data_IF_811908476037
#
_entry.id   IF_811908476037
#
_cell.length_a   1.000
_cell.length_b   1.000
_cell.length_c   1.000
_cell.angle_alpha   90.00
_cell.angle_beta   90.00
_cell.angle_gamma   90.00
#
_symmetry.space_group_name_H-M   'P 1'
#
loop_
_entity.id
_entity.type
_entity.pdbx_description
1 polymer ?
#
# COMPACT_ATOMS: atom_id res chain seq x y z
N UNK A 1 25.56 4.06 4.48
CA UNK A 1 25.17 5.17 4.38
C UNK A 1 24.56 6.05 3.31
N UNK A 2 25.72 5.67 2.29
CA UNK A 2 25.82 6.19 1.08
C UNK A 2 24.82 5.33 -0.45
N UNK A 3 24.18 3.99 0.09
CA UNK A 3 23.74 3.76 -0.86
C UNK A 3 22.25 3.96 -0.78
N UNK A 4 21.32 4.78 -0.18
CA UNK A 4 20.10 4.91 0.23
C UNK A 4 19.88 5.38 -1.48
N UNK A 5 19.29 4.55 -1.74
CA UNK A 5 18.17 4.74 -3.18
C UNK A 5 17.40 4.33 -2.84
N UNK A 6 16.04 4.98 -3.39
CA UNK A 6 14.84 5.42 -3.02
C UNK A 6 14.00 4.31 -4.17
N UNK A 7 15.16 3.10 -4.44
CA UNK A 7 14.52 1.97 -5.18
C UNK A 7 13.79 0.67 -4.74
N UNK A 8 14.29 0.31 -3.02
CA UNK A 8 14.42 -0.76 -2.02
C UNK A 8 13.38 -0.39 -0.97
N UNK A 9 12.21 -0.15 -1.57
CA UNK A 9 10.87 0.34 -0.53
C UNK A 9 10.42 -0.92 0.33
N UNK A 10 12.35 -1.28 1.35
CA UNK A 10 12.41 -2.54 2.45
C UNK A 10 10.98 -1.62 3.56
N UNK A 11 10.10 -1.99 4.45
CA UNK A 11 9.63 -1.96 5.49
C UNK A 11 10.08 -2.72 6.79
N UNK A 12 10.88 -1.95 8.17
CA UNK A 12 10.35 -2.67 8.79
C UNK A 12 9.36 -2.43 10.16
N UNK A 13 8.69 -3.34 10.11
CA UNK A 13 7.55 -3.25 11.21
C UNK A 13 8.19 -3.43 12.61
N UNK A 14 7.72 -2.82 13.52
CA UNK A 14 8.12 -3.20 15.29
C UNK A 14 6.95 -2.91 15.53
N UNK A 15 6.54 -3.31 16.88
CA UNK A 15 5.47 -3.49 17.81
C UNK A 15 4.18 -4.22 16.93
N UNK A 16 3.12 -4.26 17.11
CA UNK A 16 1.67 -4.46 16.75
C UNK A 16 1.12 -5.53 17.59
N UNK A 17 0.34 -6.50 17.34
CA UNK A 17 0.32 -7.87 18.51
C UNK A 17 0.63 -8.95 17.61
N UNK A 18 0.82 -9.96 18.76
CA UNK A 18 1.43 -11.65 18.18
C UNK A 18 -0.09 -12.29 17.99
N UNK A 19 0.19 -13.21 16.77
CA UNK A 19 -1.00 -14.00 16.72
C UNK A 19 -1.82 -14.11 17.61
N UNK A 20 -1.46 -14.28 18.99
CA UNK A 20 -2.30 -15.28 20.07
C UNK A 20 -2.75 -13.55 20.54
N UNK A 21 -2.56 -12.78 20.17
CA UNK A 21 -3.17 -11.24 20.34
C UNK A 21 -2.69 -10.44 21.45
N UNK A 22 -1.45 -10.99 22.26
CA UNK A 22 -0.33 -10.39 22.79
C UNK A 22 0.37 -9.20 22.36
N UNK A 23 0.98 -8.23 23.17
CA UNK A 23 1.65 -7.10 22.56
C UNK A 23 3.10 -7.78 21.85
N UNK A 24 3.32 -7.34 20.79
CA UNK A 24 4.49 -8.20 19.97
C UNK A 24 5.82 -6.67 20.09
N UNK A 25 5.97 -6.43 20.91
CA UNK A 25 7.20 -5.71 21.47
C UNK A 25 7.96 -6.02 21.93
N UNK A 26 9.25 -6.43 21.66
CA UNK A 26 10.14 -7.34 22.59
C UNK A 26 11.47 -6.21 21.97
N UNK A 27 12.53 -7.04 23.31
CA UNK A 27 14.32 -6.22 22.80
C UNK A 27 14.73 -6.07 21.61
N UNK A 28 14.06 -6.94 20.47
CA UNK A 28 14.61 -6.37 18.99
C UNK A 28 13.83 -5.17 18.46
N UNK A 29 12.67 -5.73 18.76
CA UNK A 29 11.99 -3.73 18.82
C UNK A 29 12.76 -2.44 19.02
N UNK A 30 13.30 -2.32 20.63
CA UNK A 30 13.71 -1.45 20.79
C UNK A 30 15.63 -1.12 20.57
N UNK A 31 15.93 -2.45 20.18
CA UNK A 31 17.39 -2.45 19.32
C UNK A 31 17.36 -1.62 17.87
N UNK A 32 16.36 -1.92 16.99
CA UNK A 32 15.67 -1.81 15.53
C UNK A 32 15.83 0.04 15.85
N UNK A 33 14.72 0.24 16.71
CA UNK A 33 14.49 1.43 16.79
C UNK A 33 15.88 2.83 17.33
N UNK A 34 16.63 2.08 17.94
CA UNK A 34 17.99 2.62 18.31
C UNK A 34 19.23 2.13 17.11
N UNK A 35 19.02 1.10 16.68
CA UNK A 35 19.65 1.37 14.79
C UNK A 35 19.00 2.21 13.76
N UNK A 36 17.94 2.35 14.02
CA UNK A 36 17.08 3.40 13.11
C UNK A 36 17.80 4.90 13.35
N UNK A 37 17.76 5.35 14.38
CA UNK A 37 17.86 6.58 15.13
C UNK A 37 19.51 6.95 15.31
N UNK A 38 20.17 6.48 15.81
CA UNK A 38 21.53 6.41 15.86
C UNK A 38 22.14 6.71 13.60
N UNK A 39 21.64 6.01 13.14
CA UNK A 39 22.41 5.72 11.62
C UNK A 39 21.68 6.46 10.30
N UNK A 40 20.33 6.90 10.86
CA UNK A 40 19.52 8.04 10.58
C UNK A 40 19.27 7.79 9.16
N UNK A 41 18.99 6.20 9.27
CA UNK A 41 18.96 5.61 7.90
C UNK A 41 17.59 6.34 6.69
N UNK A 42 16.95 6.41 5.66
CA UNK A 42 16.08 6.66 5.03
C UNK A 42 15.24 5.17 4.72
N UNK A 43 16.05 4.01 4.62
CA UNK A 43 15.57 3.08 4.06
C UNK A 43 16.57 2.05 4.37
N UNK A 44 16.32 0.68 5.26
CA UNK A 44 14.56 0.71 5.20
C UNK A 44 13.97 1.34 6.24
N UNK A 45 12.24 1.78 5.82
CA UNK A 45 11.81 2.70 6.21
C UNK A 45 11.53 1.93 7.93
N UNK A 46 11.52 2.70 8.97
CA UNK A 46 10.73 1.94 10.26
C UNK A 46 9.22 2.27 10.53
N UNK A 47 8.43 1.13 10.66
CA UNK A 47 7.22 1.11 11.04
C UNK A 47 6.98 1.05 12.19
N UNK A 48 6.20 1.93 13.09
CA UNK A 48 5.43 1.28 14.69
C UNK A 48 4.42 1.53 14.73
N UNK A 49 3.88 -0.07 14.66
CA UNK A 49 2.19 -0.44 14.78
C UNK A 49 2.04 -0.16 16.44
N UNK A 50 0.99 0.29 16.74
CA UNK A 50 0.76 1.05 17.87
C UNK A 50 -0.56 -0.10 18.34
N UNK A 51 -1.09 -1.00 19.38
CA UNK A 51 -1.85 -1.06 19.73
C UNK A 51 -2.37 -0.59 21.06
N UNK A 52 -3.20 -1.05 21.58
CA UNK A 52 -3.80 -0.72 23.17
C UNK A 52 -2.85 -1.11 24.15
N UNK A 53 -2.22 -2.44 23.75
CA UNK A 53 -1.58 -3.05 24.87
C UNK A 53 0.40 -2.37 24.65
N UNK A 54 0.32 -1.64 23.46
CA UNK A 54 2.01 -1.27 23.42
C UNK A 54 2.13 -0.47 24.74
N UNK A 55 3.69 -1.14 25.27
CA UNK A 55 4.10 -0.40 26.60
C UNK A 55 4.44 0.96 26.44
N UNK A 56 4.15 1.99 27.17
CA UNK A 56 4.12 2.89 26.53
C UNK A 56 5.87 3.91 27.13
N UNK A 57 6.85 2.76 27.10
CA UNK A 57 8.43 3.04 27.32
C UNK A 57 8.21 3.10 25.75
N UNK A 58 7.71 1.90 25.11
CA UNK A 58 8.52 1.73 23.65
C UNK A 58 8.24 3.33 22.77
N UNK A 59 6.34 3.50 22.95
CA UNK A 59 6.23 4.66 22.12
C UNK A 59 6.92 5.28 22.83
N UNK A 60 7.03 5.97 23.95
CA UNK A 60 7.74 7.39 24.36
C UNK A 60 9.28 7.05 23.91
N UNK A 61 9.98 5.91 23.14
CA UNK A 61 11.07 5.84 22.88
C UNK A 61 11.04 6.42 21.53
N UNK A 62 10.25 5.48 20.76
CA UNK A 62 9.39 5.99 19.08
C UNK A 62 9.09 7.25 19.07
N UNK A 63 8.62 7.95 20.07
CA UNK A 63 7.91 9.48 20.16
C UNK A 63 9.30 10.40 20.00
N UNK A 64 9.98 10.22 20.64
CA UNK A 64 11.51 10.93 21.42
C UNK A 64 12.14 10.84 19.58
N UNK A 65 12.23 9.53 18.52
CA UNK A 65 13.00 9.69 17.64
C UNK A 65 12.27 10.02 16.58
N UNK A 66 11.11 10.20 16.34
CA UNK A 66 10.21 11.09 15.81
C UNK A 66 10.34 12.66 15.56
N UNK A 67 10.11 12.94 17.32
CA UNK A 67 10.43 14.64 17.08
C UNK A 67 11.96 15.12 16.49
N UNK A 68 13.33 14.44 16.44
CA UNK A 68 14.33 14.70 15.93
C UNK A 68 13.55 15.22 14.17
N UNK A 69 12.65 15.02 13.82
CA UNK A 69 12.13 15.72 12.51
C UNK A 69 12.91 14.69 10.94
N UNK A 70 13.67 13.47 11.03
CA UNK A 70 14.27 13.45 10.07
C UNK A 70 12.82 12.01 9.23
N UNK A 71 12.03 11.97 9.81
CA UNK A 71 10.92 11.71 9.22
C UNK A 71 10.50 9.94 9.45
N UNK A 72 10.67 9.59 10.46
CA UNK A 72 11.08 8.09 11.27
C UNK A 72 11.18 8.20 12.43
N UNK A 73 10.60 6.95 12.72
CA UNK A 73 9.43 5.96 12.56
C UNK A 73 8.24 6.61 11.99
N UNK A 74 7.58 6.24 11.21
CA UNK A 74 6.28 6.73 10.71
C UNK A 74 5.32 5.36 11.86
N UNK A 75 3.89 5.84 12.27
CA UNK A 75 3.26 5.24 13.23
C UNK A 75 2.04 4.54 12.72
N UNK A 76 1.75 4.00 13.04
CA UNK A 76 0.30 2.91 12.52
C UNK A 76 -0.60 2.49 13.58
N UNK A 77 -2.05 2.03 13.42
CA UNK A 77 -2.81 1.83 14.69
C UNK A 77 -2.55 0.48 13.99
N UNK A 78 -2.39 -0.84 14.92
CA UNK A 78 -2.36 -2.45 14.96
C UNK A 78 -4.25 -2.52 14.86
N UNK A 79 -5.09 -2.17 15.58
CA UNK A 79 -6.10 -2.22 15.91
C UNK A 79 -6.94 -1.97 14.48
N UNK A 80 -6.83 -0.95 13.55
CA UNK A 80 -7.38 -0.30 12.05
C UNK A 80 -6.83 -1.18 11.06
N UNK A 81 -5.56 -1.58 11.34
CA UNK A 81 -5.06 -2.86 10.15
C UNK A 81 -6.05 -4.33 10.33
N UNK A 82 -6.16 -4.42 11.54
CA UNK A 82 -6.61 -5.74 11.83
C UNK A 82 -8.03 -5.71 11.25
N UNK A 83 -8.63 -4.40 11.61
CA UNK A 83 -10.50 -4.58 10.95
C UNK A 83 -10.52 -4.25 9.69
N UNK A 84 -9.35 -3.94 8.86
CA UNK A 84 -9.21 -3.56 7.70
C UNK A 84 -9.27 -4.51 7.00
N UNK A 85 -8.07 -5.47 7.23
CA UNK A 85 -8.24 -7.20 7.06
C UNK A 85 -8.63 -8.11 6.92
N UNK A 86 -9.29 -7.88 8.03
CA UNK A 86 -10.60 -8.91 8.55
C UNK A 86 -11.73 -8.67 7.87
N UNK A 87 -11.89 -7.36 7.59
CA UNK A 87 -13.00 -7.17 6.59
C UNK A 87 -12.81 -7.34 4.95
N UNK A 88 -11.72 -7.68 4.76
CA UNK A 88 -10.84 -7.46 3.36
C UNK A 88 -11.07 -9.55 3.12
N UNK A 89 -11.75 -10.17 4.23
CA UNK A 89 -11.96 -11.46 4.38
C UNK A 89 -10.60 -12.08 5.01
N UNK A 90 -9.56 -12.03 5.12
CA UNK A 90 -8.61 -12.49 5.85
C UNK A 90 -9.13 -13.28 7.40
N UNK A 91 -8.34 -14.36 7.76
CA UNK A 91 -8.92 -14.90 9.13
C UNK A 91 -7.95 -13.71 10.26
N UNK A 92 -8.45 -13.98 11.24
CA UNK A 92 -8.39 -13.40 12.51
C UNK A 92 -6.66 -13.72 12.90
N UNK A 93 -6.34 -14.50 12.78
CA UNK A 93 -4.36 -14.76 12.99
C UNK A 93 -3.74 -14.06 11.73
N UNK A 94 -4.28 -14.52 10.61
CA UNK A 94 -3.43 -13.88 9.54
C UNK A 94 -3.38 -12.06 9.58
N UNK A 95 -4.88 -11.76 10.17
CA UNK A 95 -5.03 -10.39 9.96
C UNK A 95 -3.84 -9.63 11.12
N UNK A 96 -3.85 -10.51 12.26
CA UNK A 96 -2.95 -10.06 13.41
C UNK A 96 -1.33 -10.56 13.53
N UNK A 97 -1.03 -10.94 11.93
CA UNK A 97 0.37 -10.93 11.39
C UNK A 97 0.67 -9.63 10.34
N UNK A 98 0.00 -9.39 10.09
CA UNK A 98 -0.12 -8.10 8.85
C UNK A 98 0.29 -6.78 9.74
N UNK A 99 0.59 -5.96 9.00
CA UNK A 99 1.54 -4.45 8.57
C UNK A 99 1.15 -4.01 7.95
N UNK A 100 2.28 -3.20 7.49
CA UNK A 100 2.78 -1.66 6.84
C UNK A 100 3.67 -2.17 5.85
N UNK A 101 3.35 -2.14 4.41
CA UNK A 101 4.67 -2.40 3.21
C UNK A 101 4.14 -1.00 2.36
N UNK A 102 5.61 -0.85 1.98
CA UNK A 102 5.87 0.70 0.54
C UNK A 102 5.53 2.11 1.65
N UNK A 103 4.70 2.56 1.26
CA UNK A 103 4.17 3.48 1.99
C UNK A 103 3.20 3.33 3.42
N UNK A 104 2.37 2.74 2.76
CA UNK A 104 1.07 2.56 3.70
C UNK A 104 0.31 1.39 3.49
N UNK A 105 0.38 0.70 2.56
CA UNK A 105 0.26 -0.30 2.05
C UNK A 105 0.02 -1.68 2.97
N UNK A 106 -1.42 -2.30 3.84
CA UNK A 106 -1.40 -2.62 4.82
C UNK A 106 -1.97 -4.16 4.20
N UNK A 107 -1.33 -5.11 4.58
CA UNK A 107 -1.38 -6.88 4.04
C UNK A 107 -1.25 -7.84 4.99
N UNK A 108 -1.40 -8.89 5.02
CA UNK A 108 -1.28 -9.97 5.47
C UNK A 108 0.07 -10.85 5.23
N UNK A 109 1.45 -11.09 6.53
CA UNK A 109 2.80 -10.98 5.48
C UNK A 109 2.83 -12.39 5.52
N UNK A 110 3.48 -12.61 4.49
CA UNK A 110 3.53 -14.05 4.09
C UNK A 110 2.70 -14.94 3.88
N UNK A 111 1.25 -14.11 3.40
CA UNK A 111 0.29 -15.19 2.78
C UNK A 111 -0.53 -14.09 1.79
N UNK A 112 -0.18 -12.71 1.66
CA UNK A 112 -0.87 -12.10 0.96
C UNK A 112 0.26 -11.53 -0.71
N UNK A 113 -0.68 -11.32 -1.47
CA UNK A 113 0.01 -11.06 -2.95
C UNK A 113 -0.01 -9.14 -2.68
N UNK A 114 1.25 -8.67 -3.18
CA UNK A 114 1.24 -6.91 -3.24
C UNK A 114 1.40 -6.75 -4.43
N UNK A 115 0.37 -6.44 -5.40
CA UNK A 115 0.18 -6.31 -6.84
C UNK A 115 0.22 -5.10 -6.84
N UNK A 116 1.10 -4.14 -7.62
CA UNK A 116 1.01 -2.75 -7.58
C UNK A 116 1.00 -2.65 -9.14
N UNK A 117 -0.20 -2.48 -10.01
CA UNK A 117 -0.51 -2.35 -11.32
C UNK A 117 -0.37 -1.59 -11.76
N UNK A 118 0.04 -0.45 -11.14
CA UNK A 118 0.58 1.36 -11.50
C UNK A 118 -0.70 2.20 -11.12
N UNK A 119 -0.13 3.10 -11.32
CA UNK A 119 -1.00 4.48 -10.73
C UNK A 119 -2.19 4.85 -11.66
N UNK A 120 -3.02 5.80 -11.15
CA UNK A 120 -3.90 6.69 -11.41
C UNK A 120 -4.08 8.01 -10.72
N UNK A 121 -4.40 8.86 -11.88
CA UNK A 121 -3.86 10.10 -11.90
C UNK A 121 -5.12 11.05 -11.72
N UNK A 122 -5.94 10.85 -10.63
CA UNK A 122 -6.77 11.38 -10.53
C UNK A 122 -6.77 13.40 -10.96
N UNK A 123 -5.87 14.40 -10.60
CA UNK A 123 -5.81 15.59 -11.23
C UNK A 123 -5.88 15.43 -12.68
N UNK A 124 -5.27 14.51 -13.46
CA UNK A 124 -5.64 14.61 -14.51
C UNK A 124 -6.94 13.89 -15.17
N UNK A 125 -7.92 13.12 -14.21
CA UNK A 125 -9.03 13.12 -14.71
C UNK A 125 -10.03 14.14 -14.69
N UNK A 126 -9.76 14.89 -13.61
CA UNK A 126 -10.20 16.33 -13.25
C UNK A 126 -9.96 17.50 -14.33
N UNK A 127 -9.09 17.55 -14.71
CA UNK A 127 -8.67 18.30 -16.10
C UNK A 127 -9.36 18.09 -17.50
N UNK A 128 -9.01 17.08 -17.21
CA UNK A 128 -10.32 16.50 -18.58
C UNK A 128 -11.58 16.13 -18.29
N UNK A 129 -12.38 16.62 -16.98
CA UNK A 129 -13.52 16.94 -17.02
C UNK A 129 -13.78 18.19 -17.27
N UNK A 130 -12.60 19.17 -16.78
CA UNK A 130 -13.05 20.22 -17.31
C UNK A 130 -13.01 20.99 -18.47
N UNK A 131 -12.12 20.38 -19.39
CA UNK A 131 -12.52 20.75 -20.87
C UNK A 131 -12.71 19.30 -21.92
N UNK A 132 -14.09 18.84 -21.19
CA UNK A 132 -15.08 17.86 -22.10
C UNK A 132 -14.38 16.55 -22.75
N UNK A 133 -12.94 16.71 -21.67
CA UNK A 133 -12.38 14.89 -22.32
C UNK A 133 -10.99 14.98 -23.17
N UNK A 134 -10.61 16.42 -23.67
CA UNK A 134 -9.55 16.75 -24.32
C UNK A 134 -8.48 16.86 -23.28
N UNK A 135 -7.11 16.25 -23.94
CA UNK A 135 -6.26 16.45 -23.38
C UNK A 135 -5.49 17.67 -23.91
N UNK A 136 -5.38 18.66 -23.30
CA UNK A 136 -4.13 20.01 -24.04
C UNK A 136 -2.63 19.12 -23.84
N UNK A 137 -2.08 18.93 -23.25
CA UNK A 137 -0.86 18.25 -23.64
C UNK A 137 -0.37 17.47 -24.76
N UNK A 138 -1.37 15.75 -24.69
CA UNK A 138 -1.07 15.25 -25.93
C UNK A 138 -2.45 15.57 -27.47
N UNK A 139 -2.61 17.18 -27.23
CA UNK A 139 -3.68 17.09 -28.40
C UNK A 139 -4.52 16.89 -29.05
N UNK A 140 -5.39 15.54 -28.05
CA UNK A 140 -6.53 14.58 -28.83
C UNK A 140 -7.39 14.36 -27.32
N UNK A 141 -8.56 14.08 -28.16
CA UNK A 141 -9.35 13.33 -27.13
C UNK A 141 -9.32 12.49 -26.55
N UNK A 142 -9.12 12.18 -25.39
CA UNK A 142 -8.39 11.10 -24.22
C UNK A 142 -9.69 10.61 -23.22
N UNK A 143 -10.53 11.22 -22.81
CA UNK A 143 -11.27 10.98 -22.28
C UNK A 143 -12.97 11.11 -22.64
N UNK A 144 -14.11 10.83 -22.01
CA UNK A 144 -15.57 10.95 -22.55
C UNK A 144 -15.83 12.31 -22.97
N UNK A 145 -16.66 13.03 -23.40
CA UNK A 145 -17.12 14.05 -24.07
C UNK A 145 -18.02 14.46 -22.79
N UNK A 146 -18.14 15.20 -21.76
CA UNK A 146 -19.09 15.06 -20.44
C UNK A 146 -19.41 16.84 -20.12
N UNK A 147 -19.19 17.89 -21.20
CA UNK A 147 -19.30 19.40 -21.41
C UNK A 147 -17.89 19.79 -20.84
N UNK A 148 -17.69 21.32 -20.74
CA UNK A 148 -16.85 21.73 -20.46
C UNK A 148 -17.33 22.84 -19.14
N UNK A 149 -16.51 23.01 -18.56
CA UNK A 149 -16.23 23.47 -17.16
C UNK A 149 -17.17 24.67 -17.16
N UNK A 150 -17.78 25.88 -17.98
CA UNK A 150 -18.38 26.68 -18.23
C UNK A 150 -20.20 26.38 -18.69
N UNK A 151 -19.98 24.61 -18.48
CA UNK A 151 -21.32 24.51 -19.10
C UNK A 151 -22.37 23.94 -17.98
N UNK A 152 -21.72 23.49 -17.25
CA UNK A 152 -21.74 23.18 -15.89
C UNK A 152 -22.91 24.07 -15.64
N UNK A 153 -24.46 23.71 -14.78
CA UNK A 153 -25.04 24.86 -14.03
C UNK A 153 -25.07 24.84 -12.62
N UNK A 154 -24.72 24.05 -12.04
CA UNK A 154 -24.28 23.24 -10.17
C UNK A 154 -22.70 22.72 -10.84
N UNK A 155 -22.53 22.35 -9.33
CA UNK A 155 -21.55 21.62 -8.53
C UNK A 155 -21.89 20.21 -9.04
N UNK A 156 -23.36 19.57 -8.22
CA UNK A 156 -23.65 18.65 -8.39
C UNK A 156 -23.46 17.97 -10.09
N UNK A 157 -23.50 18.61 -11.20
CA UNK A 157 -23.65 18.34 -12.20
C UNK A 157 -22.30 18.04 -12.58
N UNK A 158 -21.12 18.82 -12.27
CA UNK A 158 -20.02 18.80 -12.44
C UNK A 158 -19.25 17.84 -11.95
N UNK A 159 -19.88 17.02 -10.52
CA UNK A 159 -19.39 16.58 -9.93
C UNK A 159 -19.29 14.62 -10.67
N UNK A 160 -21.21 15.13 -10.95
CA UNK A 160 -21.13 13.54 -11.71
C UNK A 160 -21.03 13.42 -13.27
N UNK A 161 -20.58 13.95 -13.68
CA UNK A 161 -19.33 14.27 -14.67
C UNK A 161 -17.88 13.99 -14.63
N UNK A 162 -17.29 14.84 -13.28
CA UNK A 162 -16.34 13.67 -13.39
C UNK A 162 -16.48 12.06 -12.67
N UNK A 163 -17.32 11.69 -12.10
CA UNK A 163 -17.64 10.40 -11.74
C UNK A 163 -18.04 9.31 -12.96
N UNK A 164 -18.23 10.43 -13.92
CA UNK A 164 -18.21 9.20 -15.40
C UNK A 164 -16.98 9.25 -15.82
N UNK A 165 -15.92 10.35 -15.68
CA UNK A 165 -14.44 10.12 -16.22
C UNK A 165 -13.97 9.29 -15.40
N UNK A 166 -14.22 9.65 -14.29
CA UNK A 166 -13.33 8.35 -13.21
C UNK A 166 -13.64 6.80 -13.80
N UNK A 167 -15.11 6.55 -14.13
CA UNK A 167 -15.68 5.48 -14.70
C UNK A 167 -15.25 5.09 -15.68
N UNK A 168 -14.85 5.63 -16.47
CA UNK A 168 -14.39 5.35 -17.79
C UNK A 168 -12.60 4.93 -17.80
N UNK A 169 -12.21 5.78 -17.15
CA UNK A 169 -10.72 5.66 -16.82
C UNK A 169 -9.80 4.40 -15.82
N UNK A 170 -11.02 3.80 -15.18
CA UNK A 170 -11.15 2.92 -14.18
C UNK A 170 -11.35 1.94 -14.54
N UNK A 171 -12.27 1.80 -15.64
CA UNK A 171 -12.89 0.29 -16.46
C UNK A 171 -11.48 -0.24 -17.59
N UNK A 172 -10.94 0.68 -18.07
CA UNK A 172 -9.82 0.99 -18.76
C UNK A 172 -8.69 0.45 -18.26
N UNK A 173 -8.42 1.17 -17.01
CA UNK A 173 -7.69 0.68 -16.03
C UNK A 173 -7.27 -1.27 -15.56
N UNK A 174 -8.60 -0.95 -15.11
CA UNK A 174 -9.22 -2.61 -14.67
C UNK A 174 -8.46 -3.85 -16.07
N UNK A 175 -9.54 -3.18 -17.07
CA UNK A 175 -9.42 -4.51 -18.42
C UNK A 175 -7.68 -4.09 -18.31
N UNK A 176 -6.92 -2.84 -18.93
CA UNK A 176 -5.23 -3.29 -18.75
C UNK A 176 -4.61 -4.55 -17.89
N UNK A 177 -4.79 -4.18 -16.83
CA UNK A 177 -4.37 -4.75 -15.28
C UNK A 177 -4.64 -6.05 -15.32
N UNK A 178 -5.54 -6.50 -15.42
CA UNK A 178 -5.69 -8.00 -15.46
C UNK A 178 -5.22 -8.59 -16.75
N UNK A 179 -4.70 -8.20 -17.93
CA UNK A 179 -3.75 -8.26 -19.12
C UNK A 179 -2.20 -8.39 -18.35
N UNK A 180 -2.16 -7.47 -17.94
CA UNK A 180 -0.73 -7.55 -17.20
C UNK A 180 -0.87 -8.66 -16.31
N UNK A 181 -1.58 -9.08 -15.31
CA UNK A 181 -1.84 -10.24 -14.28
C UNK A 181 -1.62 -11.06 -15.49
N UNK A 182 -2.03 -11.55 -16.45
CA UNK A 182 -2.19 -12.61 -17.16
C UNK A 182 -0.65 -12.84 -17.70
N UNK A 183 -0.28 -11.87 -17.73
CA UNK A 183 1.24 -11.87 -18.76
C UNK A 183 2.38 -12.30 -17.70
N UNK A 184 2.35 -11.53 -16.65
CA UNK A 184 2.79 -12.27 -15.14
C UNK A 184 2.90 -13.40 -15.11
N UNK A 185 1.70 -13.80 -15.03
CA UNK A 185 1.04 -15.42 -14.43
C UNK A 185 2.22 -16.15 -15.50
N UNK A 186 2.15 -16.10 -16.69
CA UNK A 186 2.55 -16.95 -17.67
C UNK A 186 4.11 -16.77 -17.99
N UNK A 187 4.40 -15.86 -17.74
CA UNK A 187 5.95 -15.36 -18.70
C UNK A 187 6.96 -15.17 -17.23
N UNK A 188 6.66 -14.55 -15.85
CA UNK A 188 7.29 -14.26 -15.17
C UNK A 188 7.21 -14.47 -13.91
N UNK A 189 7.45 -16.06 -13.52
CA UNK A 189 7.41 -17.08 -11.98
C UNK A 189 8.33 -15.72 -11.09
N UNK A 190 8.04 -15.75 -10.15
CA UNK A 190 8.65 -15.45 -9.23
C UNK A 190 9.27 -16.52 -8.50
N UNK A 191 10.01 -17.54 -8.18
CA UNK A 191 10.54 -18.67 -7.74
C UNK A 191 10.99 -18.31 -6.15
N UNK A 192 11.78 -16.99 -6.15
CA UNK A 192 12.16 -17.14 -4.54
C UNK A 192 11.17 -16.21 -4.00
N UNK A 193 10.67 -15.80 -4.29
CA UNK A 193 9.55 -15.18 -3.53
C UNK A 193 8.05 -16.03 -3.42
N UNK A 194 7.92 -17.29 -3.93
CA UNK A 194 7.24 -18.30 -4.03
C UNK A 194 7.06 -19.50 -2.98
N UNK A 195 8.91 -19.38 -2.14
CA UNK A 195 9.01 -20.22 -1.29
C UNK A 195 9.42 -19.24 0.00
N UNK A 196 8.93 -17.95 -0.39
CA UNK A 196 9.01 -16.92 1.17
C UNK A 196 7.29 -16.63 1.20
N UNK A 197 6.18 -16.98 0.67
CA UNK A 197 5.10 -17.10 0.58
C UNK A 197 4.32 -17.96 0.74
N UNK A 198 3.46 -18.57 2.16
CA UNK A 198 2.51 -19.05 2.07
C UNK A 198 1.52 -20.04 1.41
N UNK A 199 1.38 -21.02 1.33
CA UNK A 199 0.20 -21.64 0.25
C UNK A 199 1.43 -22.33 -1.08
N UNK A 200 2.16 -21.07 -1.54
CA UNK A 200 2.87 -21.14 -2.96
C UNK A 200 3.00 -22.71 -3.01
N UNK A 201 4.15 -23.66 -2.04
CA UNK A 201 4.66 -24.42 -2.17
C UNK A 201 3.80 -25.70 -1.53
N UNK A 202 2.29 -25.75 -0.75
CA UNK A 202 1.81 -26.34 -0.70
C UNK A 202 0.30 -26.71 -2.29
N UNK A 203 0.20 -25.56 -2.54
CA UNK A 203 -0.80 -25.25 -3.80
C UNK A 203 0.27 -25.75 -5.40
N UNK A 204 1.72 -25.85 -5.05
CA UNK A 204 2.66 -26.13 -6.40
C UNK A 204 2.17 -24.88 -7.43
N UNK A 205 2.23 -23.70 -6.57
CA UNK A 205 1.65 -22.42 -7.77
C UNK A 205 2.40 -21.56 -7.25
N UNK A 206 3.35 -20.69 -8.56
CA UNK A 206 4.12 -19.47 -8.30
C UNK A 206 3.23 -18.56 -7.54
N UNK A 207 3.68 -17.27 -7.19
CA UNK A 207 3.31 -16.51 -6.17
C UNK A 207 2.50 -15.67 -7.72
N UNK A 208 2.65 -15.05 -8.68
CA UNK A 208 1.96 -14.50 -9.73
C UNK A 208 0.54 -15.51 -10.31
N UNK A 209 0.61 -16.71 -10.43
CA UNK A 209 -0.17 -17.73 -10.46
C UNK A 209 -1.33 -18.20 -9.71
N UNK A 210 -1.20 -17.31 -8.68
CA UNK A 210 -2.13 -18.27 -7.60
C UNK A 210 -1.93 -18.90 -6.86
N UNK A 211 -0.25 -18.81 -6.13
CA UNK A 211 -0.05 -19.57 -4.72
C UNK A 211 -0.17 -18.36 -4.07
N UNK A 212 0.13 -17.35 -4.12
CA UNK A 212 -0.39 -16.33 -2.92
C UNK A 212 -1.82 -15.56 -2.66
N UNK A 213 -2.34 -15.56 -1.54
CA UNK A 213 -3.68 -15.13 -1.39
C UNK A 213 -4.13 -13.46 -2.45
N UNK A 214 -4.84 -13.18 -2.25
CA UNK A 214 -5.48 -11.87 -2.38
C UNK A 214 -6.42 -11.63 -1.37
#
# INVERSE_FOLDING_TARGET
KESSTYTDFANINTGGITEDGKDGVNEVSYMILDCMDEMKLLQPSSNVQISRKTPRKFLKRACEISRKGWGQPAFYNTEAIVSELMNAGKSLDDARMGGTSGCVETGAFGNEAYILQGYFNLPKILELTLYDGYDHVGGHQLGLHTGFAKDFNSYEEFFEAYKKQIKYFVDIKVAGSNVIEQIFAQYMPAPFLSILTNDCIKKGKDYNAGGARY
#
